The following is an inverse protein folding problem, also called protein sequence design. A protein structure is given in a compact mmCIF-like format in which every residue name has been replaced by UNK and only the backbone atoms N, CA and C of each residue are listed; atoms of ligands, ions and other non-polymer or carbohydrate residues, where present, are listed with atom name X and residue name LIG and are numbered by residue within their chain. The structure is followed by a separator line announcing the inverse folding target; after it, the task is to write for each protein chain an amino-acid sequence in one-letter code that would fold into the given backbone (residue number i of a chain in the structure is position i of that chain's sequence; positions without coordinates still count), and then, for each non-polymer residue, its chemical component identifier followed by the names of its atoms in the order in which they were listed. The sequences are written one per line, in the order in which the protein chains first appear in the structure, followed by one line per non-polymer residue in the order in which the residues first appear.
data_IF_702442474167
#
_entry.id   IF_702442474167
#
_cell.length_a   1.000
_cell.length_b   1.000
_cell.length_c   1.000
_cell.angle_alpha   90.00
_cell.angle_beta   90.00
_cell.angle_gamma   90.00
#
_symmetry.space_group_name_H-M   'P 1'
#
loop_
_entity.id
_entity.type
_entity.pdbx_description
1 polymer ?
#
# COMPACT_ATOMS: atom_id res chain seq x y z
N UNK A 1 4.65 -10.69 8.27
CA UNK A 1 5.60 -9.45 8.43
C UNK A 1 3.77 -8.91 8.58
N UNK A 2 3.82 -7.90 9.37
CA UNK A 2 2.77 -6.97 9.53
C UNK A 2 2.56 -5.85 8.80
N UNK A 3 1.43 -5.51 8.05
CA UNK A 3 1.19 -4.47 7.13
C UNK A 3 0.26 -3.36 7.89
N UNK A 4 0.67 -1.84 7.39
CA UNK A 4 -0.55 -1.19 8.37
C UNK A 4 -0.38 0.07 7.19
N UNK A 5 -1.77 0.22 6.75
CA UNK A 5 -2.35 1.25 5.68
C UNK A 5 -2.63 2.55 6.92
N UNK A 6 -2.27 3.60 6.73
CA UNK A 6 -2.62 5.12 7.31
C UNK A 6 -3.35 6.17 6.32
N UNK A 7 -5.10 6.16 6.85
CA UNK A 7 -5.10 7.63 6.05
C UNK A 7 -5.49 8.16 6.24
N UNK A 8 -4.68 9.42 6.13
CA UNK A 8 -4.75 11.17 7.00
C UNK A 8 -6.04 11.47 6.92
N UNK A 9 -6.35 11.68 8.23
CA UNK A 9 -7.66 12.45 8.41
C UNK A 9 -8.08 13.91 7.11
N UNK A 10 -8.81 13.83 6.27
CA UNK A 10 -9.90 15.08 6.09
C UNK A 10 -11.03 14.46 4.92
N UNK A 11 -10.93 13.14 4.40
CA UNK A 11 -11.65 12.44 3.83
C UNK A 11 -13.09 12.79 4.47
N UNK A 12 -14.27 13.40 3.94
CA UNK A 12 -15.83 12.53 4.64
C UNK A 12 -15.65 10.83 4.58
N UNK A 13 -15.93 10.06 5.26
CA UNK A 13 -15.97 8.63 4.59
C UNK A 13 -16.56 8.18 5.19
N UNK A 14 -17.75 7.36 4.27
CA UNK A 14 -18.90 7.00 4.52
C UNK A 14 -18.94 5.38 4.83
N UNK A 15 -19.60 4.56 4.95
CA UNK A 15 -19.37 2.86 5.66
C UNK A 15 -17.74 2.47 4.95
N UNK A 16 -17.27 1.42 5.66
CA UNK A 16 -16.39 0.88 5.43
C UNK A 16 -16.18 -0.58 5.65
N UNK A 17 -15.39 -1.36 4.74
CA UNK A 17 -15.78 -2.69 5.09
C UNK A 17 -14.19 -3.19 4.78
N UNK A 18 -13.86 -3.98 5.54
CA UNK A 18 -12.58 -4.99 5.27
C UNK A 18 -12.74 -6.10 5.23
N UNK A 19 -11.93 -6.79 3.76
CA UNK A 19 -12.24 -7.67 3.66
C UNK A 19 -10.41 -8.48 3.49
N UNK A 20 -10.14 -9.51 3.84
CA UNK A 20 -9.20 -10.56 4.00
C UNK A 20 -9.47 -11.70 2.88
N UNK A 21 -8.09 -11.57 2.54
CA UNK A 21 -7.94 -12.79 0.96
C UNK A 21 -6.68 -12.99 0.85
N UNK A 22 -6.29 -14.00 0.17
CA UNK A 22 -5.36 -14.49 -0.49
C UNK A 22 -4.64 -15.51 0.51
N UNK A 23 -5.52 -15.93 1.53
CA UNK A 23 -4.94 -16.39 3.17
C UNK A 23 -4.53 -15.21 4.33
N UNK A 24 -4.89 -13.91 3.64
CA UNK A 24 -4.43 -12.55 4.32
C UNK A 24 -3.13 -12.02 4.15
N UNK A 25 -2.68 -12.23 2.45
CA UNK A 25 -1.63 -12.09 1.64
C UNK A 25 -2.53 -10.18 1.16
N UNK A 26 -3.51 -10.39 1.06
CA UNK A 26 -4.57 -9.30 0.49
C UNK A 26 -5.25 -8.88 1.67
N UNK A 27 -5.16 -7.32 2.32
CA UNK A 27 -6.18 -6.69 3.04
C UNK A 27 -7.10 -5.72 1.93
N UNK A 28 -8.04 -6.32 1.55
CA UNK A 28 -8.94 -5.32 1.02
C UNK A 28 -9.59 -4.42 2.11
N UNK A 29 -9.96 -2.88 1.31
CA UNK A 29 -10.60 -2.02 2.49
C UNK A 29 -11.36 -1.37 1.37
N UNK A 30 -12.76 -1.10 1.40
CA UNK A 30 -14.15 -0.57 0.92
C UNK A 30 -14.40 0.86 1.20
N UNK A 31 -14.49 1.80 0.83
CA UNK A 31 -14.82 3.00 1.55
C UNK A 31 -15.90 3.62 0.58
N UNK A 32 -16.79 4.19 1.26
CA UNK A 32 -17.82 4.60 0.84
C UNK A 32 -17.48 6.28 0.42
N UNK A 33 -17.51 7.26 -0.67
CA UNK A 33 -16.87 8.61 -0.59
C UNK A 33 -17.64 9.28 -1.61
N UNK A 34 -18.81 10.04 -1.25
CA UNK A 34 -19.59 10.88 -2.02
C UNK A 34 -20.45 9.64 -2.94
N UNK A 35 -20.96 8.89 -2.19
CA UNK A 35 -21.78 7.88 -3.25
C UNK A 35 -20.96 6.42 -3.99
N UNK A 36 -20.13 6.83 -3.78
CA UNK A 36 -18.61 5.89 -4.58
C UNK A 36 -17.90 5.30 -3.74
N UNK A 37 -17.76 3.80 -4.20
CA UNK A 37 -16.98 3.09 -3.42
C UNK A 37 -15.55 2.77 -4.15
N UNK A 38 -14.52 3.56 -2.94
CA UNK A 38 -13.11 3.18 -3.55
C UNK A 38 -12.68 1.92 -3.02
N UNK A 39 -12.12 1.25 -3.44
CA UNK A 39 -10.82 -0.03 -3.26
C UNK A 39 -9.86 0.50 -3.01
N UNK A 40 -9.22 0.21 -1.69
CA UNK A 40 -7.57 0.12 -1.60
C UNK A 40 -7.43 -1.39 -1.18
N UNK A 41 -6.34 -1.91 -1.75
CA UNK A 41 -5.78 -3.28 -1.49
C UNK A 41 -4.76 -2.98 -1.25
N UNK A 42 -3.90 -3.28 0.21
CA UNK A 42 -2.91 -3.90 0.86
C UNK A 42 -2.30 -5.47 0.11
N UNK A 43 -1.27 -5.40 -0.33
CA UNK A 43 -0.55 -6.86 -0.75
C UNK A 43 0.42 -7.04 -0.33
N UNK A 44 0.52 -8.06 0.22
CA UNK A 44 2.03 -8.91 0.95
C UNK A 44 2.19 -9.94 -0.25
N UNK A 45 2.86 -9.98 -1.19
CA UNK A 45 2.98 -11.18 -2.88
C UNK A 45 3.88 -12.18 -1.49
N UNK A 46 3.80 -13.14 -1.81
CA UNK A 46 5.18 -14.52 -1.55
C UNK A 46 6.37 -13.70 -2.45
N UNK A 47 7.18 -14.74 -1.52
CA UNK A 47 8.60 -14.52 -2.13
C UNK A 47 8.81 -15.42 -3.10
N UNK A 48 7.98 -16.80 -3.48
CA UNK A 48 8.29 -17.67 -3.96
C UNK A 48 7.68 -17.44 -5.34
N UNK A 49 8.08 -17.63 -6.67
CA UNK A 49 7.72 -17.43 -7.65
C UNK A 49 6.43 -17.89 -7.89
N UNK A 50 5.93 -18.76 -7.54
CA UNK A 50 4.88 -19.92 -8.23
C UNK A 50 3.62 -18.93 -7.34
N UNK A 51 3.78 -19.05 -5.86
CA UNK A 51 3.26 -18.56 -5.28
C UNK A 51 2.86 -16.97 -5.40
N UNK A 52 3.68 -16.74 -5.59
CA UNK A 52 3.45 -14.99 -6.30
C UNK A 52 2.40 -15.27 -7.47
N UNK A 53 2.73 -15.70 -8.47
CA UNK A 53 2.29 -15.53 -9.67
C UNK A 53 0.67 -16.15 -9.38
N UNK A 54 0.14 -16.86 -8.32
CA UNK A 54 -1.83 -17.46 -7.76
C UNK A 54 -1.97 -16.24 -7.27
N UNK A 55 -1.48 -15.50 -6.10
CA UNK A 55 -1.57 -14.58 -5.41
C UNK A 55 -1.49 -13.27 -6.37
N UNK A 56 -0.84 -12.73 -7.18
CA UNK A 56 -1.61 -11.73 -8.44
C UNK A 56 -2.83 -12.43 -9.35
N UNK A 57 -2.86 -13.70 -9.67
CA UNK A 57 -4.28 -14.02 -10.58
C UNK A 57 -5.08 -13.53 -9.45
N UNK A 58 -5.36 -13.88 -8.13
CA UNK A 58 -6.17 -13.81 -6.98
C UNK A 58 -6.79 -12.62 -6.91
N UNK A 59 -5.90 -11.42 -6.88
CA UNK A 59 -5.66 -10.24 -6.76
C UNK A 59 -6.68 -9.66 -8.12
N UNK A 60 -6.21 -10.26 -9.25
CA UNK A 60 -6.95 -9.77 -10.24
C UNK A 60 -8.92 -9.66 -9.87
N UNK A 61 -9.39 -10.09 -9.49
CA UNK A 61 -10.60 -10.76 -8.92
C UNK A 61 -11.15 -9.06 -8.29
N UNK A 62 -10.50 -8.85 -7.70
CA UNK A 62 -10.30 -7.26 -6.51
C UNK A 62 -10.34 -6.21 -7.18
N UNK A 63 -9.95 -6.26 -8.68
CA UNK A 63 -9.39 -5.00 -9.22
C UNK A 63 -10.43 -4.59 -10.14
N UNK A 64 -11.03 -2.95 -9.69
CA UNK A 64 -12.18 -2.70 -10.88
C UNK A 64 -11.31 -0.98 -10.79
N UNK A 65 -12.32 -0.12 -11.54
CA UNK A 65 -11.70 1.23 -12.19
C UNK A 65 -11.99 2.12 -10.93
N UNK A 66 -11.67 1.82 -9.24
CA UNK A 66 -11.39 2.63 -8.67
C UNK A 66 -10.81 2.57 -7.35
N UNK A 67 -10.22 1.28 -7.89
CA UNK A 67 -9.09 0.89 -6.81
C UNK A 67 -7.45 1.21 -7.29
N UNK A 68 -7.18 1.50 -5.95
CA UNK A 68 -5.64 1.48 -5.47
C UNK A 68 -5.14 0.03 -4.69
N UNK A 69 -4.13 -0.32 -5.31
CA UNK A 69 -3.07 -1.19 -4.41
C UNK A 69 -1.97 -0.62 -3.99
N UNK A 70 -1.34 -1.09 -2.99
CA UNK A 70 -0.30 -0.28 -2.25
C UNK A 70 0.51 -1.98 -1.30
N UNK A 71 1.49 -2.14 -1.81
CA UNK A 71 2.13 -3.38 -0.50
C UNK A 71 3.53 -3.69 -1.44
N UNK A 72 4.12 -4.51 -0.73
CA UNK A 72 5.49 -5.24 -1.09
C UNK A 72 5.21 -6.30 -2.46
N UNK A 73 5.06 -6.22 -3.39
CA UNK A 73 5.16 -6.93 -4.37
C UNK A 73 5.87 -8.27 -4.72
N UNK A 74 6.93 -8.30 -3.55
CA UNK A 74 8.23 -9.04 -4.09
C UNK A 74 8.48 -9.64 -5.53
N UNK A 75 8.39 -8.78 -6.22
CA UNK A 75 8.99 -8.70 -7.75
C UNK A 75 9.58 -7.16 -8.61
N UNK A 76 10.55 -7.00 -9.38
CA UNK A 76 10.72 -5.99 -9.65
C UNK A 76 10.13 -5.92 -10.94
N UNK A 77 9.62 -4.61 -11.29
CA UNK A 77 8.61 -4.47 -13.27
C UNK A 77 9.50 -4.45 -13.77
N UNK A 78 10.89 -3.55 -13.71
CA UNK A 78 12.04 -3.59 -15.02
C UNK A 78 13.43 -3.39 -14.40
N UNK A 79 14.10 -3.20 -15.60
CA UNK A 79 15.53 -3.19 -14.80
C UNK A 79 15.88 -2.39 -14.41
N UNK A 80 14.98 -0.83 -14.38
CA UNK A 80 15.46 0.23 -13.70
C UNK A 80 15.17 0.43 -12.31
N UNK A 81 14.24 -0.62 -11.64
CA UNK A 81 13.58 -0.71 -10.53
C UNK A 81 14.59 -1.78 -9.89
N UNK A 82 16.07 -2.17 -10.37
CA UNK A 82 16.75 -2.78 -9.34
C UNK A 82 18.13 -2.09 -9.51
N UNK A 83 19.24 -1.84 -8.82
CA UNK A 83 20.46 -1.38 -8.47
C UNK A 83 21.22 -2.39 -9.76
N UNK A 84 22.32 -1.81 -10.11
CA UNK A 84 23.81 -1.96 -10.61
C UNK A 84 24.01 -3.60 -10.31
N UNK A 85 24.10 -3.69 -8.59
CA UNK A 85 24.33 -4.62 -7.80
C UNK A 85 23.34 -6.18 -7.63
N UNK A 86 22.45 -6.00 -8.49
CA UNK A 86 21.17 -6.55 -8.32
C UNK A 86 20.98 -7.34 -9.75
N UNK A 87 20.87 -8.86 -9.64
CA UNK A 87 20.74 -9.26 -10.69
C UNK A 87 19.41 -9.54 -11.40
N UNK A 88 18.55 -8.72 -12.20
CA UNK A 88 17.66 -8.74 -12.81
C UNK A 88 17.38 -9.60 -13.44
N UNK A 89 16.93 -10.91 -13.03
CA UNK A 89 16.63 -12.11 -13.44
C UNK A 89 14.91 -12.48 -14.05
N UNK A 90 15.12 -13.55 -15.15
CA UNK A 90 13.45 -13.41 -15.03
C UNK A 90 13.26 -14.36 -14.52
N UNK A 91 11.95 -13.67 -13.66
CA UNK A 91 10.86 -13.77 -13.29
C UNK A 91 9.49 -14.14 -13.93
N UNK A 92 8.55 -15.21 -13.73
CA UNK A 92 7.26 -15.42 -14.98
C UNK A 92 5.93 -14.45 -14.01
N UNK A 93 6.12 -14.24 -12.64
CA UNK A 93 5.33 -13.45 -12.30
C UNK A 93 5.49 -12.20 -12.41
N UNK A 94 6.59 -11.75 -12.92
CA UNK A 94 6.52 -10.21 -13.43
C UNK A 94 5.30 -10.33 -14.67
N UNK A 95 5.85 -11.35 -15.39
CA UNK A 95 4.97 -11.14 -16.82
C UNK A 95 3.15 -11.40 -16.25
N UNK A 96 2.54 -12.11 -15.41
CA UNK A 96 1.36 -12.02 -14.86
C UNK A 96 0.93 -10.68 -14.21
N UNK A 97 2.02 -10.13 -13.72
CA UNK A 97 1.62 -8.60 -12.61
C UNK A 97 1.50 -7.88 -14.17
N UNK A 98 2.30 -8.01 -14.92
CA UNK A 98 2.45 -6.87 -16.12
C UNK A 98 0.94 -7.14 -17.05
N UNK A 99 0.48 -8.11 -16.73
CA UNK A 99 -0.48 -8.51 -17.91
C UNK A 99 -1.82 -8.09 -16.95
N UNK A 100 -1.74 -8.29 -15.57
CA UNK A 100 -2.91 -7.32 -15.01
C UNK A 100 -2.89 -6.08 -14.76
N UNK A 101 -1.71 -5.27 -15.18
CA UNK A 101 -1.47 -3.88 -14.83
C UNK A 101 -2.08 -3.36 -16.41
N UNK A 102 -1.43 -4.25 -17.36
CA UNK A 102 -2.44 -3.39 -18.91
C UNK A 102 -3.93 -3.75 -18.89
N UNK A 103 -4.24 -4.82 -18.65
CA UNK A 103 -5.42 -5.76 -18.46
C UNK A 103 -6.48 -5.03 -18.21
N UNK A 104 -6.45 -4.67 -16.62
CA UNK A 104 -7.03 -3.47 -15.49
C UNK A 104 -6.66 -2.12 -15.68
N UNK A 105 -6.15 -1.55 -16.94
CA UNK A 105 -5.75 -0.24 -16.93
C UNK A 105 -5.44 0.22 -15.41
N UNK A 106 -4.25 0.04 -15.18
CA UNK A 106 -3.89 -0.04 -13.48
C UNK A 106 -2.60 0.84 -14.56
N UNK A 107 -2.19 2.46 -13.23
CA UNK A 107 -0.66 2.80 -13.78
C UNK A 107 0.07 2.54 -12.52
N UNK A 108 1.48 2.60 -12.92
CA UNK A 108 2.35 2.86 -11.95
C UNK A 108 2.68 4.20 -10.74
N UNK A 109 1.98 4.68 -10.11
CA UNK A 109 1.69 6.19 -9.28
C UNK A 109 3.48 6.57 -9.55
N UNK A 110 4.40 5.95 -9.24
CA UNK A 110 6.12 6.54 -8.88
C UNK A 110 6.58 6.34 -10.22
N UNK A 111 6.05 5.38 -11.08
CA UNK A 111 6.76 5.75 -12.79
C UNK A 111 5.91 6.99 -13.77
N UNK A 112 4.87 7.21 -13.33
CA UNK A 112 3.84 8.03 -13.80
C UNK A 112 4.46 9.49 -13.36
N UNK A 113 4.81 9.84 -12.01
CA UNK A 113 5.33 10.66 -11.43
C UNK A 113 6.97 10.81 -11.82
N UNK A 114 7.84 9.75 -12.01
CA UNK A 114 8.69 10.12 -11.80
C UNK A 114 9.53 9.12 -13.10
N UNK A 115 9.37 8.81 -14.40
CA UNK A 115 9.77 7.87 -15.38
C UNK A 115 11.00 7.30 -15.41
N UNK A 116 11.74 8.48 -15.27
CA UNK A 116 13.62 8.00 -15.81
C UNK A 116 14.12 8.34 -14.34
N UNK A 117 13.59 8.10 -13.05
CA UNK A 117 14.14 8.56 -11.53
C UNK A 117 14.25 6.84 -11.35
N UNK A 118 15.72 6.41 -10.83
CA UNK A 118 16.08 4.97 -10.23
C UNK A 118 15.63 5.52 -8.78
N UNK A 119 14.43 5.20 -8.29
CA UNK A 119 14.11 4.91 -7.10
C UNK A 119 13.67 3.57 -6.29
N UNK A 120 14.15 3.37 -5.32
CA UNK A 120 13.91 1.91 -4.50
C UNK A 120 13.38 1.77 -3.23
N UNK A 121 12.55 0.90 -3.08
CA UNK A 121 11.81 0.83 -2.00
C UNK A 121 12.34 -0.11 -0.87
N UNK A 122 13.12 -0.80 -1.57
CA UNK A 122 14.28 -2.25 -0.24
C UNK A 122 15.44 -1.93 -0.61
N UNK A 123 16.33 -1.67 0.77
CA UNK A 123 17.82 -1.57 0.99
C UNK A 123 18.15 -3.11 1.40
N UNK A 124 19.27 -3.69 1.01
CA UNK A 124 19.57 -4.71 2.18
C UNK A 124 21.11 -5.08 1.70
N UNK A 125 22.01 -5.24 2.67
CA UNK A 125 23.72 -5.44 2.78
C UNK A 125 23.56 -6.73 2.56
N UNK A 126 24.01 -7.36 1.16
CA UNK A 126 24.67 -8.80 0.90
C UNK A 126 25.70 -9.17 0.79
N UNK A 127 26.37 -9.78 1.38
CA UNK A 127 28.10 -10.19 0.84
C UNK A 127 28.44 -9.06 1.22
N UNK A 128 28.32 -8.09 2.17
CA UNK A 128 29.09 -6.54 1.82
C UNK A 128 28.58 -5.68 0.87
N UNK A 129 28.09 -6.34 0.18
CA UNK A 129 27.11 -5.53 -1.06
C UNK A 129 26.09 -5.00 -0.46
N UNK A 130 26.02 -3.18 -1.20
CA UNK A 130 24.63 -2.86 -1.05
C UNK A 130 23.68 -2.99 -2.33
N UNK A 131 23.17 -3.80 -1.87
CA UNK A 131 21.61 -4.32 -2.81
C UNK A 131 20.27 -3.49 -2.96
N UNK A 132 19.32 -3.03 -4.18
CA UNK A 132 18.65 -2.11 -3.58
C UNK A 132 17.80 -2.47 -4.92
N UNK A 133 16.60 -2.89 -4.58
CA UNK A 133 15.29 -2.74 -5.58
C UNK A 133 14.01 -2.18 -5.01
N UNK A 134 13.02 -1.77 -6.31
CA UNK A 134 11.75 -1.57 -6.03
C UNK A 134 11.07 -2.65 -5.80
N UNK A 135 10.51 -2.88 -4.63
CA UNK A 135 9.15 -4.35 -4.91
C UNK A 135 8.24 -3.96 -4.18
N UNK A 136 7.93 -2.54 -3.31
CA UNK A 136 6.70 -1.81 -2.92
C UNK A 136 5.89 -1.35 -4.08
N UNK A 137 5.38 -1.07 -4.75
CA UNK A 137 4.37 -0.56 -5.39
C UNK A 137 3.43 -0.20 -4.88
N UNK A 138 2.83 1.40 -5.73
CA UNK A 138 2.00 1.73 -5.89
C UNK A 138 1.04 1.92 -7.20
N UNK A 139 -0.47 1.06 -7.54
CA UNK A 139 -0.66 1.26 -8.49
C UNK A 139 -2.29 1.61 -8.42
N UNK A 140 -2.49 2.23 -9.30
CA UNK A 140 -3.72 2.93 -9.36
C UNK A 140 -4.57 2.92 -10.82
N UNK A 141 -6.14 2.65 -10.46
CA UNK A 141 -7.12 2.62 -11.83
C UNK A 141 -6.95 3.42 -12.45
N UNK A 142 -6.43 3.98 -13.83
CA UNK A 142 -6.55 5.36 -14.37
C UNK A 142 -7.54 6.11 -14.60
N UNK A 143 -8.53 5.61 -14.23
CA UNK A 143 -10.48 6.13 -14.70
C UNK A 143 -10.49 6.97 -13.32
N UNK A 144 -9.67 7.09 -12.15
CA UNK A 144 -9.72 7.55 -10.60
C UNK A 144 -9.92 8.98 -11.17
N UNK A 145 -10.53 9.81 -10.76
CA UNK A 145 -10.68 11.26 -10.54
C UNK A 145 -9.93 12.11 -9.45
N UNK A 146 -9.26 10.94 -8.94
CA UNK A 146 -8.08 11.91 -7.76
C UNK A 146 -6.67 10.86 -7.90
N UNK A 147 -6.47 11.38 -9.14
CA UNK A 147 -4.78 11.11 -9.29
C UNK A 147 -3.47 11.56 -8.54
N UNK A 148 -2.74 10.25 -8.32
CA UNK A 148 -1.85 10.46 -7.23
C UNK A 148 -0.82 11.75 -7.63
N UNK A 149 -0.65 13.13 -6.95
CA UNK A 149 -0.14 14.27 -7.59
C UNK A 149 1.39 13.76 -6.94
N UNK A 150 1.81 12.95 -6.15
CA UNK A 150 3.13 12.71 -5.19
C UNK A 150 3.29 11.52 -4.73
N UNK A 151 4.36 10.77 -4.96
CA UNK A 151 4.37 9.95 -4.53
C UNK A 151 6.41 9.84 -3.53
N UNK A 152 6.14 8.98 -2.45
CA UNK A 152 7.86 9.25 -1.84
C UNK A 152 8.12 7.91 -1.30
N UNK A 153 9.51 6.98 -1.18
CA UNK A 153 9.72 6.41 -0.13
C UNK A 153 10.71 6.94 0.97
N UNK A 154 10.45 6.84 2.01
CA UNK A 154 10.83 7.12 2.82
C UNK A 154 11.52 5.78 4.03
N UNK A 155 13.01 5.94 3.01
CA UNK A 155 13.11 5.19 4.39
C UNK A 155 13.67 5.25 5.96
N UNK A 156 13.63 4.07 7.02
CA UNK A 156 13.74 3.98 8.32
C UNK A 156 15.11 3.11 8.62
N UNK A 157 15.09 3.10 9.99
CA UNK A 157 16.24 2.09 10.69
C UNK A 157 15.53 1.25 11.16
N UNK A 158 14.01 1.01 11.02
CA UNK A 158 13.62 -0.02 11.44
C UNK A 158 12.99 -0.97 10.62
N UNK A 159 13.10 -0.78 9.10
CA UNK A 159 12.99 -1.95 8.36
C UNK A 159 13.96 -1.81 7.06
N UNK A 160 14.16 -3.22 6.24
CA UNK A 160 15.10 -3.32 4.53
C UNK A 160 13.80 -2.17 4.09
N UNK A 161 12.79 -2.25 4.06
CA UNK A 161 11.49 -1.74 3.24
C UNK A 161 11.48 0.12 3.30
N UNK A 162 11.16 1.23 2.99
CA UNK A 162 10.89 2.40 2.72
C UNK A 162 9.16 2.23 2.82
N UNK A 163 8.94 3.46 3.58
CA UNK A 163 7.68 3.48 3.84
C UNK A 163 6.79 4.08 2.28
N UNK A 164 5.79 4.31 1.70
CA UNK A 164 5.23 4.55 0.70
C UNK A 164 4.38 5.44 1.37
N UNK A 165 4.74 6.72 0.89
CA UNK A 165 3.77 8.19 0.89
C UNK A 165 2.98 8.23 -0.14
N UNK A 166 1.78 8.16 -0.81
CA UNK A 166 0.96 8.40 -1.57
C UNK A 166 0.11 9.52 -1.67
N UNK A 167 0.32 10.81 -2.22
CA UNK A 167 -0.58 11.64 -1.82
C UNK A 167 -1.44 11.80 -3.74
N UNK A 168 -2.83 12.29 -2.83
CA UNK A 168 -3.95 12.21 -3.85
C UNK A 168 -4.19 13.54 -4.36
N UNK A 169 -5.37 14.06 -5.31
CA UNK A 169 -5.56 15.23 -5.85
C UNK A 169 -6.55 15.97 -4.47
N UNK A 170 -7.14 15.30 -3.82
CA UNK A 170 -8.12 15.75 -2.99
C UNK A 170 -7.48 16.29 -1.43
N UNK A 171 -5.66 15.54 -1.54
CA UNK A 171 -5.20 16.15 -0.01
C UNK A 171 -5.09 15.24 0.92
N UNK A 172 -5.54 13.90 0.57
CA UNK A 172 -5.73 12.51 1.02
C UNK A 172 -4.11 11.93 1.07
N UNK A 173 -3.80 11.60 2.07
CA UNK A 173 -2.42 11.08 2.28
C UNK A 173 -2.55 9.52 2.52
N UNK A 174 -2.04 8.55 1.42
CA UNK A 174 -1.95 7.00 1.99
C UNK A 174 -0.43 7.05 2.05
N UNK A 175 -0.44 6.03 3.73
CA UNK A 175 0.92 5.72 3.68
C UNK A 175 0.86 4.41 4.37
N UNK A 176 1.68 3.52 3.74
CA UNK A 176 1.73 1.95 3.63
C UNK A 176 3.18 1.72 3.91
N UNK A 177 3.42 0.54 4.80
CA UNK A 177 4.60 0.11 5.76
C UNK A 177 4.86 -1.08 5.64
N UNK A 178 5.73 -1.59 5.12
CA UNK A 178 5.81 -3.27 5.35
C UNK A 178 7.33 -3.53 6.49
N UNK A 179 6.43 -4.53 7.43
CA UNK A 179 7.76 -4.93 8.31
C UNK A 179 8.07 -6.07 8.14
N UNK A 180 9.53 -6.67 7.71
CA UNK A 180 10.16 -7.50 7.85
C UNK A 180 10.61 -7.86 8.89
N UNK A 181 10.82 -9.42 9.50
CA UNK A 181 10.51 -9.89 10.84
C UNK A 181 11.85 -9.55 11.92
N UNK A 182 13.00 -8.97 11.47
CA UNK A 182 14.50 -8.91 11.88
C UNK A 182 14.17 -7.71 12.99
N UNK A 183 13.42 -6.47 12.51
CA UNK A 183 13.69 -5.44 13.61
C UNK A 183 12.36 -5.30 13.67
N UNK A 184 11.70 -6.09 14.71
CA UNK A 184 10.30 -5.57 15.39
C UNK A 184 10.83 -5.11 16.29
N UNK A 185 10.22 -3.97 16.97
CA UNK A 185 9.84 -3.44 18.14
C UNK A 185 9.49 -4.30 19.01
N UNK A 186 9.32 -5.12 19.79
CA UNK A 186 8.67 -5.75 20.84
C UNK A 186 7.44 -5.90 21.13
N UNK A 187 6.26 -6.78 20.52
CA UNK A 187 4.78 -6.82 20.96
C UNK A 187 4.40 -5.89 21.86
N UNK A 188 4.47 -4.88 22.43
CA UNK A 188 4.44 -4.29 23.38
C UNK A 188 4.15 -2.76 22.61
N UNK A 189 5.52 -2.29 21.80
CA UNK A 189 5.04 -1.02 21.12
C UNK A 189 4.13 -1.18 20.31
N UNK A 190 3.48 -1.90 19.63
CA UNK A 190 2.44 -1.82 18.38
C UNK A 190 1.18 -2.23 19.67
N UNK A 191 0.86 -3.00 20.25
CA UNK A 191 -0.47 -2.54 21.54
C UNK A 191 -0.50 -1.16 22.19
N UNK A 192 0.88 -0.84 22.33
CA UNK A 192 0.92 0.71 23.07
C UNK A 192 0.09 1.78 21.97
N UNK A 193 0.89 1.56 20.75
CA UNK A 193 0.67 2.25 19.77
C UNK A 193 -0.78 2.36 19.02
N UNK A 194 -1.34 1.07 18.86
CA UNK A 194 -2.76 0.92 18.77
C UNK A 194 -3.65 1.49 19.56
N UNK A 195 -3.25 1.03 20.89
CA UNK A 195 -3.98 1.67 21.56
C UNK A 195 -3.58 3.54 22.01
N UNK A 196 -2.16 4.23 21.42
CA UNK A 196 -2.55 5.36 21.39
C UNK A 196 -3.28 5.96 20.45
N UNK A 197 -3.29 5.11 19.26
CA UNK A 197 -4.36 5.83 18.13
C UNK A 197 -6.23 6.06 18.56
N UNK A 198 -5.93 4.62 19.47
CA UNK A 198 -7.38 4.37 19.88
C UNK A 198 -7.76 5.45 20.51
N UNK A 199 -6.98 5.92 21.57
CA UNK A 199 -7.26 6.93 23.01
C UNK A 199 -7.23 7.91 22.32
N UNK A 200 -6.52 8.30 21.04
CA UNK A 200 -6.88 9.46 20.44
C UNK A 200 -7.88 9.85 19.43
N UNK A 201 -8.21 8.95 19.03
CA UNK A 201 -9.74 8.47 18.37
C UNK A 201 -11.13 9.11 19.90
N UNK A 202 -10.68 7.81 20.64
CA UNK A 202 -11.55 8.37 21.54
C UNK A 202 -11.62 9.61 22.38
N UNK A 203 -10.67 10.56 22.60
CA UNK A 203 -10.35 11.76 22.88
C UNK A 203 -10.92 12.57 21.74
N UNK A 204 -11.15 12.49 20.60
CA UNK A 204 -11.74 13.32 19.59
C UNK A 204 -13.29 12.80 19.33
N UNK A 205 -14.11 11.97 19.72
CA UNK A 205 -15.29 11.42 20.10
C UNK A 205 -15.75 12.66 21.29
N UNK A 206 -14.94 12.10 22.10
CA UNK A 206 -15.47 12.65 23.35
C UNK A 206 -15.75 14.39 22.94
N UNK A 207 -14.49 15.14 22.62
CA UNK A 207 -14.35 16.15 22.25
C UNK A 207 -15.49 16.48 21.32
N UNK A 208 -16.19 15.87 20.52
CA UNK A 208 -17.63 15.72 19.64
C UNK A 208 -18.28 16.17 20.16
N UNK A 209 -18.79 15.33 21.08
CA UNK A 209 -19.93 14.75 21.91
C UNK A 209 -20.03 16.05 22.87
N UNK A 210 -19.13 16.72 23.27
CA UNK A 210 -18.94 18.13 24.02
C UNK A 210 -19.71 19.45 23.19
N UNK A 211 -19.29 19.28 21.51
CA UNK A 211 -19.55 20.21 21.16
C UNK A 211 -21.16 19.88 20.32
N UNK A 212 -22.06 20.41 20.84
CA UNK A 212 -23.51 19.94 20.79
C UNK A 212 -24.11 20.56 19.09
N UNK A 213 -23.99 19.24 18.16
CA UNK A 213 -24.72 19.29 17.30
C UNK A 213 -25.20 18.42 16.23
N UNK A 214 -26.59 17.92 16.49
CA UNK A 214 -27.73 17.30 15.82
C UNK A 214 -26.64 15.43 15.66
N UNK A 215 -27.21 14.57 15.85
CA UNK A 215 -26.86 13.14 15.55
C UNK A 215 -28.55 12.50 15.15
N UNK A 216 -28.70 12.96 14.38
CA UNK A 216 -30.01 12.02 13.47
C UNK A 216 -29.19 10.70 13.41
N UNK A 217 -30.23 9.77 14.13
CA UNK A 217 -29.98 8.46 13.71
C UNK A 217 -30.77 8.44 12.29
N UNK A 218 -31.02 7.68 11.46
CA UNK A 218 -31.69 6.69 11.11
C UNK A 218 -30.98 5.74 9.62
N UNK A 219 -31.40 4.65 9.68
CA UNK A 219 -31.69 3.71 8.36
C UNK A 219 -30.24 3.04 7.56
#
# INVERSE_FOLDING_TARGET
VDQLIFLKKNLKIGQMSVIQANDGKCIIIEVLVNDDIFRFINIHAPNVEDDRKKCFMDLNWWINNKTIIIGDFNVVLSSRDSSRNNAYKNDSSRTVLKNIISGSNLINAWRELHPNTRGFSRRQIVRGRLKQSRIDLALEASGMIRQSYDIEYIFSTWSDHAQIQLKLGDGTTLHHMSFSGRFYPKRRTISAFNHRVQTQENKKQESAISSNKPIYNLL
#
